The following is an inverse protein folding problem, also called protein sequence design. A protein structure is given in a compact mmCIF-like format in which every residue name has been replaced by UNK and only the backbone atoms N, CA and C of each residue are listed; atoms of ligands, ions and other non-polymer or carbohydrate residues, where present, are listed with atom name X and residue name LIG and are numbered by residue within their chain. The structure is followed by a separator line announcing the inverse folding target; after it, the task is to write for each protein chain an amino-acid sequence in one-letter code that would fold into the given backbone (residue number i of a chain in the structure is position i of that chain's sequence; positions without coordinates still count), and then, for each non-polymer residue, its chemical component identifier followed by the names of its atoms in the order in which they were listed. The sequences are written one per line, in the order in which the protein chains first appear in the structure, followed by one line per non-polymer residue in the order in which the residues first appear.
data_IF_019981891677
#
_entry.id   IF_019981891677
#
_cell.length_a   1.000
_cell.length_b   1.000
_cell.length_c   1.000
_cell.angle_alpha   90.00
_cell.angle_beta   90.00
_cell.angle_gamma   90.00
#
_symmetry.space_group_name_H-M   'P 1'
#
loop_
_entity.id
_entity.type
_entity.pdbx_description
1 polymer ?
#
# COMPACT_ATOMS: atom_id res chain seq x y z
N UNK A 1 5.71 13.56 -17.71
CA UNK A 1 5.31 11.87 -17.72
C UNK A 1 5.85 10.81 -18.34
N UNK A 2 6.73 10.67 -18.23
CA UNK A 2 7.56 9.38 -18.62
C UNK A 2 7.11 8.19 -17.77
N UNK A 3 5.67 7.80 -19.08
CA UNK A 3 5.02 6.66 -18.85
C UNK A 3 5.82 5.15 -19.06
N UNK A 4 6.68 4.77 -17.41
CA UNK A 4 6.52 3.85 -17.08
C UNK A 4 5.80 2.89 -16.24
N UNK A 5 5.15 1.96 -16.70
CA UNK A 5 3.68 1.76 -15.52
C UNK A 5 3.92 1.11 -14.09
N UNK A 6 4.14 2.70 -13.15
CA UNK A 6 4.18 1.90 -12.14
C UNK A 6 3.89 1.37 -11.56
N UNK A 7 2.62 0.44 -11.98
CA UNK A 7 1.99 -0.72 -11.94
C UNK A 7 3.32 -1.61 -11.63
N UNK A 8 4.18 -2.49 -12.65
CA UNK A 8 5.33 -2.83 -12.30
C UNK A 8 6.22 -3.05 -11.38
N UNK A 9 6.78 -1.69 -11.18
CA UNK A 9 7.25 -0.92 -9.85
C UNK A 9 6.32 -1.50 -8.46
N UNK A 10 4.97 -1.22 -8.37
CA UNK A 10 4.20 -1.27 -7.36
C UNK A 10 4.40 -2.61 -7.07
N UNK A 11 4.28 -4.01 -7.79
CA UNK A 11 4.27 -5.32 -7.87
C UNK A 11 5.65 -6.16 -7.30
N UNK A 12 7.04 -5.40 -7.97
CA UNK A 12 8.20 -5.67 -7.90
C UNK A 12 9.22 -5.03 -6.79
N UNK A 13 8.43 -4.01 -6.27
CA UNK A 13 9.72 -3.01 -5.30
C UNK A 13 9.42 -4.16 -3.80
N UNK A 14 10.31 -4.39 -3.51
CA UNK A 14 10.77 -5.30 -2.45
C UNK A 14 10.30 -4.25 -1.19
N UNK A 15 10.21 -3.42 -0.90
CA UNK A 15 9.97 -2.84 0.13
C UNK A 15 8.68 -2.69 0.57
N UNK A 16 7.31 -2.50 -0.87
CA UNK A 16 6.03 -2.52 -0.62
C UNK A 16 5.22 -4.30 -0.93
N UNK A 17 6.36 -5.32 -1.51
CA UNK A 17 5.89 -5.95 -0.79
C UNK A 17 6.31 -6.76 0.44
N UNK A 18 7.27 -6.54 1.03
CA UNK A 18 7.66 -6.72 2.35
C UNK A 18 6.46 -6.49 3.17
N UNK A 19 6.49 -5.09 3.12
CA UNK A 19 4.61 -4.34 3.86
C UNK A 19 3.57 -5.41 4.00
N UNK A 20 2.88 -5.75 2.34
CA UNK A 20 2.33 -7.16 2.06
C UNK A 20 2.36 -8.04 2.87
N UNK A 21 3.58 -8.62 2.97
CA UNK A 21 3.80 -9.83 3.43
C UNK A 21 3.79 -9.57 5.11
N UNK A 22 4.31 -8.59 5.22
CA UNK A 22 4.46 -8.45 7.20
C UNK A 22 2.75 -8.15 7.52
N UNK A 23 2.09 -7.56 6.79
CA UNK A 23 0.65 -7.14 6.63
C UNK A 23 -0.22 -8.05 6.65
N UNK A 24 -0.44 -9.26 5.49
CA UNK A 24 -1.04 -10.48 5.37
C UNK A 24 -0.64 -12.15 5.50
N UNK A 25 0.67 -12.03 5.40
CA UNK A 25 1.43 -13.33 6.03
C UNK A 25 1.72 -13.44 7.57
N UNK A 26 2.74 -12.36 7.93
CA UNK A 26 3.14 -12.48 8.78
C UNK A 26 1.99 -12.39 10.19
N UNK A 27 1.44 -10.76 10.19
CA UNK A 27 0.79 -10.55 11.28
C UNK A 27 -0.94 -11.56 11.62
N UNK A 28 -1.12 -12.00 10.94
CA UNK A 28 -2.01 -13.15 10.84
C UNK A 28 -1.46 -14.52 11.64
N UNK A 29 -0.75 -15.04 11.33
CA UNK A 29 0.38 -15.85 12.19
C UNK A 29 0.45 -15.78 13.45
N UNK A 30 0.44 -14.07 13.78
CA UNK A 30 0.99 -13.73 15.18
C UNK A 30 -0.02 -13.62 16.18
N UNK A 31 -1.09 -13.10 15.15
CA UNK A 31 -2.16 -12.94 16.07
C UNK A 31 -2.81 -14.38 16.36
N UNK A 32 -3.22 -15.51 15.03
CA UNK A 32 -3.15 -16.96 15.51
C UNK A 32 -2.83 -17.43 17.06
N UNK A 33 -0.91 -17.06 16.90
CA UNK A 33 -0.06 -17.44 18.00
C UNK A 33 -0.90 -16.96 19.15
N UNK A 34 -0.98 -15.69 19.44
CA UNK A 34 -1.44 -14.79 20.41
C UNK A 34 -3.14 -14.81 20.78
N UNK A 35 -3.66 -15.46 20.54
CA UNK A 35 -5.01 -15.91 20.39
C UNK A 35 -4.77 -17.16 21.58
N UNK A 36 -4.09 -18.24 20.35
CA UNK A 36 -3.64 -19.13 21.42
C UNK A 36 -3.24 -19.25 22.76
N UNK A 37 -2.33 -18.21 23.04
CA UNK A 37 -1.78 -18.06 24.37
C UNK A 37 -2.43 -17.24 25.05
N UNK A 38 -3.02 -16.33 24.37
CA UNK A 38 -4.23 -16.05 25.55
C UNK A 38 -5.23 -16.76 25.99
N UNK A 39 -5.83 -17.89 25.27
CA UNK A 39 -6.84 -19.23 25.55
C UNK A 39 -5.92 -19.94 26.96
N UNK A 40 -4.25 -19.90 26.81
CA UNK A 40 -4.02 -20.85 27.73
C UNK A 40 -3.45 -19.88 28.78
N UNK A 41 -3.42 -18.76 29.15
CA UNK A 41 -3.09 -18.11 30.19
C UNK A 41 -4.53 -17.57 30.92
N UNK A 42 -5.99 -17.56 30.15
CA UNK A 42 -6.63 -17.16 30.55
C UNK A 42 -7.28 -18.71 31.34
N UNK A 43 -6.68 -19.58 30.85
CA UNK A 43 -7.02 -20.71 31.58
C UNK A 43 -6.00 -21.05 32.59
N UNK A 44 -5.35 -20.16 33.13
CA UNK A 44 -4.59 -20.10 34.37
C UNK A 44 -5.01 -18.59 35.12
N UNK A 45 -6.14 -17.45 34.65
CA UNK A 45 -6.64 -16.48 35.15
C UNK A 45 -5.38 -15.24 34.98
N UNK A 46 -4.55 -15.68 34.13
CA UNK A 46 -3.93 -14.21 33.55
C UNK A 46 -4.28 -13.36 32.41
N UNK A 47 -4.66 -12.31 32.64
CA UNK A 47 -5.17 -11.28 31.94
C UNK A 47 -4.46 -10.69 31.17
N UNK A 48 -3.26 -11.19 30.83
CA UNK A 48 -2.03 -10.01 30.39
C UNK A 48 -2.56 -9.57 29.00
N UNK A 49 -2.89 -10.50 28.04
CA UNK A 49 -2.85 -10.67 26.53
C UNK A 49 -3.98 -9.96 26.50
N UNK A 50 -4.24 -9.33 25.24
CA UNK A 50 -5.56 -8.59 25.08
C UNK A 50 -5.69 -9.41 23.20
N UNK A 51 -6.99 -9.87 23.35
CA UNK A 51 -7.06 -10.61 22.18
C UNK A 51 -7.53 -9.79 20.52
N UNK A 52 -6.98 -10.62 19.66
CA UNK A 52 -6.48 -9.84 18.57
C UNK A 52 -7.45 -10.33 17.29
N UNK A 53 -8.31 -9.37 16.56
CA UNK A 53 -8.85 -9.80 15.89
C UNK A 53 -8.19 -9.92 14.36
N UNK A 54 -8.91 -11.40 13.20
CA UNK A 54 -8.08 -11.23 12.45
C UNK A 54 -8.56 -9.92 11.39
N UNK A 55 -7.91 -9.57 10.11
CA UNK A 55 -8.30 -8.70 9.49
C UNK A 55 -9.32 -9.18 8.25
N UNK A 56 -10.12 -8.98 8.22
CA UNK A 56 -11.30 -8.97 7.07
C UNK A 56 -10.74 -8.34 5.51
N UNK A 57 -10.02 -9.04 5.02
CA UNK A 57 -9.94 -9.09 4.04
C UNK A 57 -9.88 -9.85 2.92
N UNK A 58 -9.92 -9.40 1.32
CA UNK A 58 -10.40 -9.98 0.17
C UNK A 58 -9.02 -11.53 0.10
N UNK A 59 -10.06 -12.68 0.12
CA UNK A 59 -8.92 -13.81 -0.28
C UNK A 59 -7.75 -13.98 -1.34
N UNK A 60 -7.85 -12.46 -2.74
CA UNK A 60 -7.24 -12.83 -3.55
C UNK A 60 -5.93 -11.80 -2.97
N UNK A 61 -5.98 -11.33 -1.98
CA UNK A 61 -4.60 -10.45 -1.88
C UNK A 61 -3.83 -11.31 -0.81
N UNK A 62 -4.50 -12.38 0.02
CA UNK A 62 -3.76 -13.48 0.80
C UNK A 62 -2.66 -14.01 -0.33
N UNK A 63 -3.50 -14.55 -1.33
CA UNK A 63 -3.49 -15.58 -2.31
C UNK A 63 -1.97 -15.53 -2.97
N UNK A 64 -2.23 -13.47 -3.50
CA UNK A 64 -1.10 -12.87 -4.12
C UNK A 64 0.16 -12.76 -3.16
N UNK A 65 0.01 -12.16 -1.91
CA UNK A 65 0.93 -12.13 -1.06
C UNK A 65 1.70 -13.55 -0.57
N UNK A 66 0.76 -14.89 -0.81
CA UNK A 66 1.57 -15.74 -0.24
C UNK A 66 2.58 -16.55 -1.96
N UNK A 67 1.43 -16.19 -3.02
CA UNK A 67 2.26 -16.75 -4.16
C UNK A 67 4.22 -16.05 -4.26
N UNK A 68 3.76 -14.80 -4.17
CA UNK A 68 4.80 -13.70 -4.67
C UNK A 68 5.95 -13.74 -3.46
N UNK A 69 5.84 -13.98 -2.41
CA UNK A 69 6.14 -14.36 -1.37
C UNK A 69 7.08 -16.42 -1.58
N UNK A 70 6.32 -16.69 -1.99
CA UNK A 70 7.13 -18.16 -2.31
C UNK A 70 8.05 -18.14 -3.11
N UNK A 71 7.66 -17.60 -4.04
CA UNK A 71 8.51 -16.77 -5.51
C UNK A 71 9.93 -16.49 -5.48
N UNK A 72 10.09 -15.50 -4.67
CA UNK A 72 11.08 -15.06 -3.58
C UNK A 72 12.03 -15.59 -3.15
N UNK A 73 11.26 -16.40 -2.17
CA UNK A 73 12.14 -17.47 -1.24
C UNK A 73 12.38 -18.69 -2.42
N UNK A 74 11.75 -19.67 -3.15
CA UNK A 74 12.30 -20.51 -4.11
C UNK A 74 13.56 -19.77 -5.04
N UNK A 75 13.28 -18.27 -5.83
CA UNK A 75 14.42 -18.18 -6.18
C UNK A 75 15.86 -17.76 -5.59
N UNK A 76 15.20 -17.23 -4.15
CA UNK A 76 16.70 -17.18 -3.39
C UNK A 76 17.07 -18.05 -2.79
N UNK A 77 16.42 -19.59 -2.30
CA UNK A 77 17.06 -20.28 -2.04
C UNK A 77 17.86 -21.14 -3.34
N UNK A 78 17.26 -21.41 -4.42
CA UNK A 78 17.81 -22.04 -5.59
C UNK A 78 18.87 -20.94 -6.38
N UNK A 79 18.67 -19.75 -6.50
CA UNK A 79 19.98 -18.65 -6.96
C UNK A 79 20.10 -17.94 -6.23
N UNK A 80 20.24 -17.81 -5.12
CA UNK A 80 20.94 -16.86 -3.97
C UNK A 80 20.43 -15.32 -4.19
N UNK A 81 20.91 -14.51 -4.81
CA UNK A 81 20.28 -13.19 -5.40
C UNK A 81 19.58 -12.78 -6.46
N UNK A 82 19.00 -13.54 -7.50
CA UNK A 82 18.52 -13.67 -8.60
C UNK A 82 17.51 -12.69 -8.36
N UNK A 83 16.76 -12.59 -7.29
CA UNK A 83 15.68 -11.54 -7.34
C UNK A 83 15.96 -9.98 -7.59
N UNK A 84 17.14 -9.60 -6.57
CA UNK A 84 17.76 -8.16 -6.25
C UNK A 84 18.43 -7.83 -7.59
N UNK A 85 18.98 -9.19 -8.25
CA UNK A 85 20.04 -8.36 -9.54
C UNK A 85 19.35 -8.68 -10.70
N UNK A 86 18.17 -9.23 -10.82
CA UNK A 86 17.41 -9.13 -12.06
C UNK A 86 15.67 -8.96 -11.58
N UNK A 87 14.59 -8.72 -11.34
CA UNK A 87 13.91 -8.66 -11.04
C UNK A 87 13.24 -7.53 -10.61
N UNK A 88 14.35 -6.68 -9.69
CA UNK A 88 13.91 -5.89 -8.44
C UNK A 88 14.41 -4.71 -9.03
N UNK A 89 13.58 -3.75 -9.14
CA UNK A 89 13.91 -2.30 -10.18
C UNK A 89 15.10 -1.96 -9.19
N UNK A 90 15.02 -1.84 -7.74
CA UNK A 90 15.65 -0.79 -7.23
C UNK A 90 17.67 -1.73 -7.44
N UNK A 91 17.39 -2.95 -7.44
CA UNK A 91 19.01 -3.50 -7.49
C UNK A 91 19.40 -3.34 -8.83
N UNK A 92 18.45 -3.28 -10.10
CA UNK A 92 18.64 -3.10 -11.31
C UNK A 92 19.19 -1.84 -11.42
N UNK A 93 18.84 -0.74 -10.72
CA UNK A 93 19.77 0.74 -10.72
C UNK A 93 20.76 0.55 -9.95
N UNK A 94 20.78 0.02 -8.75
CA UNK A 94 22.14 -0.02 -7.90
C UNK A 94 23.14 -0.40 -8.48
N UNK A 95 22.85 -1.70 -9.49
CA UNK A 95 23.89 -2.86 -10.87
C UNK A 95 24.22 -1.83 -11.58
N UNK A 96 23.70 -1.23 -11.94
CA UNK A 96 23.84 0.02 -13.19
C UNK A 96 25.54 1.12 -12.58
N UNK A 97 24.61 1.60 -11.16
CA UNK A 97 25.86 2.23 -10.74
C UNK A 97 26.81 1.89 -10.22
N UNK A 98 26.64 0.54 -9.80
CA UNK A 98 27.93 -0.47 -9.05
C UNK A 98 28.88 -0.62 -10.32
N UNK A 99 28.42 -0.66 -11.36
CA UNK A 99 29.53 -1.14 -12.78
C UNK A 99 30.56 -0.14 -12.52
N UNK A 100 30.41 1.58 -12.24
CA UNK A 100 30.69 2.84 -12.34
C UNK A 100 31.74 2.26 -10.92
N UNK A 101 31.70 1.89 -10.03
CA UNK A 101 32.40 2.14 -8.42
C UNK A 101 33.91 1.92 -8.76
N UNK A 102 34.64 2.87 -8.06
CA UNK A 102 35.78 3.00 -8.29
C UNK A 102 36.74 2.41 -7.44
N UNK A 103 36.14 1.46 -6.45
CA UNK A 103 36.58 0.19 -5.83
C UNK A 103 35.80 -0.80 -5.65
N UNK A 104 36.64 -2.05 -6.13
CA UNK A 104 35.63 -3.15 -6.83
C UNK A 104 36.38 -4.62 -6.13
N UNK A 105 35.87 -5.62 -6.35
CA UNK A 105 36.57 -6.46 -5.78
C UNK A 105 37.12 -6.73 -6.99
N UNK A 106 38.39 -8.15 -6.57
CA UNK A 106 39.54 -8.26 -8.06
C UNK A 106 39.65 -9.71 -7.29
N UNK A 107 40.54 -10.21 -8.56
CA UNK A 107 40.76 -11.91 -8.76
C UNK A 107 42.35 -11.24 -8.91
N UNK A 108 43.15 -11.37 -7.94
CA UNK A 108 44.53 -11.57 -9.07
C UNK A 108 45.21 -12.67 -9.39
N UNK A 109 45.49 -12.64 -10.57
CA UNK A 109 45.59 -14.17 -11.72
C UNK A 109 46.71 -14.73 -11.19
N UNK A 110 47.76 -13.87 -10.91
CA UNK A 110 49.25 -14.61 -10.13
C UNK A 110 49.12 -15.43 -9.20
N UNK A 111 48.02 -15.33 -8.17
CA UNK A 111 47.99 -15.99 -6.84
C UNK A 111 46.94 -16.66 -6.60
N UNK A 112 45.99 -16.64 -8.06
CA UNK A 112 44.71 -17.44 -7.49
C UNK A 112 44.99 -18.78 -8.21
N UNK A 113 44.70 -19.65 -7.86
CA UNK A 113 44.91 -21.09 -8.09
C UNK A 113 43.89 -22.00 -8.78
N UNK A 114 43.03 -20.90 -9.18
CA UNK A 114 41.55 -21.24 -9.83
C UNK A 114 40.65 -22.50 -8.67
N UNK A 115 40.09 -22.40 -7.37
CA UNK A 115 40.20 -23.98 -7.09
C UNK A 115 38.27 -23.41 -6.69
N UNK A 116 38.02 -22.55 -7.35
CA UNK A 116 36.14 -22.43 -7.09
C UNK A 116 35.77 -22.00 -6.10
N UNK A 117 36.12 -22.08 -5.14
CA UNK A 117 35.71 -21.78 -3.48
C UNK A 117 34.91 -20.40 -3.56
N UNK A 118 35.39 -18.97 -3.84
CA UNK A 118 34.73 -18.22 -4.23
C UNK A 118 33.44 -17.78 -4.74
N UNK A 119 33.72 -19.05 -5.79
CA UNK A 119 32.44 -19.04 -6.84
C UNK A 119 31.09 -20.02 -6.37
N UNK A 120 31.60 -20.49 -5.70
CA UNK A 120 30.46 -21.59 -4.79
C UNK A 120 29.75 -20.49 -3.63
N UNK A 121 30.83 -19.77 -3.38
CA UNK A 121 30.07 -19.01 -1.88
C UNK A 121 29.67 -17.61 -2.13
N UNK A 122 29.57 -17.41 -3.66
CA UNK A 122 29.61 -16.03 -4.57
C UNK A 122 27.68 -16.39 -4.52
N UNK A 123 26.77 -15.65 -3.75
CA UNK A 123 25.19 -15.64 -3.44
C UNK A 123 24.27 -15.11 -4.82
N UNK A 124 25.90 -14.04 -5.72
CA UNK A 124 25.07 -13.22 -6.79
C UNK A 124 25.72 -14.00 -7.99
N UNK A 125 26.60 -15.13 -7.62
CA UNK A 125 26.83 -15.49 -9.31
C UNK A 125 27.66 -14.72 -9.91
N UNK A 126 28.52 -14.22 -9.47
CA UNK A 126 29.39 -13.08 -10.14
C UNK A 126 30.71 -12.97 -10.19
N UNK A 127 30.91 -14.22 -9.96
CA UNK A 127 32.68 -14.88 -10.03
C UNK A 127 32.80 -16.10 -11.18
N UNK A 128 33.83 -15.54 -11.41
CA UNK A 128 34.53 -16.39 -12.74
C UNK A 128 35.76 -17.35 -12.18
N UNK A 129 35.95 -18.16 -11.25
CA UNK A 129 37.53 -18.77 -11.31
C UNK A 129 38.30 -19.02 -12.18
N UNK A 130 38.19 -19.73 -13.10
CA UNK A 130 38.73 -20.07 -14.17
C UNK A 130 39.43 -18.77 -15.33
N UNK A 131 38.34 -17.78 -15.23
CA UNK A 131 39.14 -16.69 -15.95
C UNK A 131 39.21 -15.45 -15.32
N UNK A 132 39.66 -15.56 -13.76
CA UNK A 132 39.56 -14.37 -13.03
C UNK A 132 38.65 -13.16 -12.79
N UNK A 133 37.47 -13.43 -13.51
CA UNK A 133 36.76 -12.33 -13.87
C UNK A 133 35.78 -12.04 -12.93
N UNK A 134 35.33 -10.90 -12.14
CA UNK A 134 34.34 -10.44 -11.68
C UNK A 134 33.08 -10.05 -12.10
N UNK A 135 32.08 -10.06 -12.43
CA UNK A 135 30.77 -9.09 -12.94
C UNK A 135 30.77 -8.26 -11.67
N UNK A 136 30.73 -6.74 -11.95
CA UNK A 136 31.13 -5.77 -11.03
C UNK A 136 29.54 -5.20 -11.17
N UNK A 137 28.99 -5.67 -11.90
CA UNK A 137 27.10 -5.30 -12.23
C UNK A 137 26.31 -6.01 -11.17
N UNK A 138 26.66 -6.92 -11.07
CA UNK A 138 26.01 -8.07 -9.98
C UNK A 138 26.49 -8.23 -8.69
N UNK A 139 28.02 -7.62 -8.22
CA UNK A 139 28.85 -7.56 -7.38
C UNK A 139 28.41 -6.88 -5.99
N UNK A 140 27.94 -6.90 -5.20
CA UNK A 140 27.05 -6.15 -3.97
C UNK A 140 28.21 -5.89 -3.09
N UNK A 141 28.93 -6.43 -3.11
CA UNK A 141 30.18 -6.29 -2.09
C UNK A 141 30.23 -6.92 -0.79
N UNK A 142 29.88 -8.04 -0.80
CA UNK A 142 29.57 -8.62 0.72
C UNK A 142 30.85 -9.59 1.26
N UNK A 143 32.05 -9.06 0.42
CA UNK A 143 33.45 -9.84 1.13
C UNK A 143 32.96 -11.57 1.39
N UNK A 144 32.21 -12.04 1.26
CA UNK A 144 32.03 -13.56 1.80
C UNK A 144 33.32 -14.33 0.68
N UNK A 145 33.95 -13.70 -0.58
CA UNK A 145 34.96 -14.50 -1.51
C UNK A 145 36.01 -14.30 -0.75
N UNK A 146 36.46 -12.94 -0.24
CA UNK A 146 37.91 -12.61 0.30
C UNK A 146 37.79 -13.99 1.15
N UNK A 147 36.94 -13.61 2.88
CA UNK A 147 37.09 -15.00 4.30
C UNK A 147 36.91 -16.24 3.09
N UNK A 148 37.13 -16.95 2.71
CA UNK A 148 37.10 -18.48 1.63
C UNK A 148 38.26 -18.31 1.00
N UNK A 149 39.06 -17.37 0.67
CA UNK A 149 40.10 -17.16 -0.49
C UNK A 149 41.44 -17.96 0.08
N UNK A 150 41.77 -19.41 0.18
CA UNK A 150 43.13 -19.97 0.62
C UNK A 150 44.25 -19.40 0.28
N UNK A 151 44.57 -18.29 -0.65
CA UNK A 151 45.66 -18.07 -1.34
C UNK A 151 45.72 -16.70 -1.17
N UNK A 152 44.55 -15.63 -0.73
CA UNK A 152 44.52 -14.56 -0.35
C UNK A 152 44.28 -13.48 -1.57
N UNK A 153 44.20 -14.10 -3.03
CA UNK A 153 44.48 -14.04 -4.13
C UNK A 153 42.80 -12.85 -4.65
N UNK A 154 42.20 -12.44 -3.41
CA UNK A 154 40.79 -11.81 -3.60
C UNK A 154 41.20 -10.21 -2.75
N UNK A 155 41.05 -9.39 -3.50
CA UNK A 155 41.17 -8.03 -2.88
C UNK A 155 40.02 -7.03 -3.18
N UNK A 156 39.90 -6.14 -2.40
CA UNK A 156 38.99 -4.96 -2.66
C UNK A 156 40.35 -3.62 -3.07
N UNK A 157 39.93 -3.06 -3.99
CA UNK A 157 40.63 -1.74 -3.93
C UNK A 157 40.32 -1.02 -5.52
N UNK A 158 41.15 0.30 -4.99
CA UNK A 158 40.63 1.22 -6.41
C UNK A 158 41.03 0.92 -7.93
N UNK A 159 40.11 0.89 -8.60
CA UNK A 159 40.32 0.56 -10.05
C UNK A 159 42.14 0.56 -11.21
N UNK A 160 42.21 -0.50 -10.88
CA UNK A 160 43.45 -0.68 -11.46
C UNK A 160 42.92 -0.55 -13.38
N UNK A 161 43.76 0.24 -14.62
CA UNK A 161 43.45 0.66 -16.10
C UNK A 161 44.00 -0.38 -16.20
N UNK A 162 43.43 -1.56 -16.60
CA UNK A 162 43.66 -2.75 -17.96
C UNK A 162 42.41 -4.47 -17.67
N UNK A 163 42.31 -4.78 -18.48
CA UNK A 163 42.26 -5.32 -19.24
C UNK A 163 41.25 -5.03 -20.53
N UNK A 164 40.99 -5.52 -21.69
CA UNK A 164 40.21 -5.22 -22.99
C UNK A 164 38.77 -6.61 -22.49
N UNK A 165 37.48 -6.10 -22.39
CA UNK A 165 36.46 -6.94 -22.21
C UNK A 165 36.89 -7.63 -23.63
N UNK A 166 35.90 -8.80 -23.42
CA UNK A 166 36.21 -9.47 -24.66
C UNK A 166 35.33 -9.33 -25.46
N UNK A 167 35.44 -8.69 -27.19
CA UNK A 167 34.66 -7.66 -27.68
C UNK A 167 33.37 -8.31 -27.65
N UNK A 168 32.56 -7.86 -27.28
CA UNK A 168 30.87 -8.23 -27.27
C UNK A 168 30.55 -8.96 -28.86
N UNK A 169 30.29 -10.22 -28.51
CA UNK A 169 30.22 -11.24 -29.62
C UNK A 169 28.97 -10.48 -30.76
N UNK A 170 29.60 -10.15 -31.96
CA UNK A 170 28.84 -9.47 -33.08
C UNK A 170 27.33 -9.68 -33.09
N UNK A 171 26.96 -11.29 -32.87
CA UNK A 171 25.96 -11.73 -32.86
C UNK A 171 24.77 -11.62 -31.73
N UNK A 172 25.66 -11.02 -30.51
CA UNK A 172 24.72 -10.72 -29.42
C UNK A 172 24.29 -8.95 -29.71
N UNK A 173 25.17 -8.27 -30.55
CA UNK A 173 24.93 -7.07 -30.90
C UNK A 173 23.99 -7.17 -32.18
N UNK A 174 23.78 -7.67 -32.87
CA UNK A 174 22.80 -8.10 -33.74
C UNK A 174 21.32 -7.91 -33.51
N UNK A 175 21.35 -9.15 -32.19
CA UNK A 175 20.41 -9.30 -31.90
C UNK A 175 19.61 -7.98 -30.82
N UNK A 176 20.29 -7.73 -30.31
CA UNK A 176 20.21 -6.30 -29.29
C UNK A 176 19.51 -5.06 -30.44
N UNK A 177 20.17 -4.88 -31.16
CA UNK A 177 20.03 -3.65 -32.18
C UNK A 177 18.87 -4.34 -33.13
N UNK A 178 17.89 -5.21 -33.27
CA UNK A 178 17.19 -6.02 -33.90
C UNK A 178 15.95 -6.35 -33.57
N UNK A 179 15.87 -5.84 -32.12
CA UNK A 179 15.11 -5.98 -30.77
C UNK A 179 14.67 -4.23 -30.66
N UNK A 180 16.34 -3.21 -30.77
CA UNK A 180 15.37 -2.47 -30.27
C UNK A 180 15.02 -1.73 -31.35
N UNK A 181 15.21 -1.73 -32.92
CA UNK A 181 14.74 -1.36 -34.00
C UNK A 181 13.00 -2.06 -34.25
N UNK A 182 12.88 -3.15 -33.88
CA UNK A 182 11.45 -3.75 -33.49
C UNK A 182 10.82 -3.11 -32.51
N UNK A 183 11.61 -2.64 -31.43
CA UNK A 183 10.97 -2.55 -30.19
C UNK A 183 10.44 -0.86 -30.33
N UNK A 184 11.36 -0.14 -31.03
CA UNK A 184 11.38 1.34 -31.17
C UNK A 184 10.07 1.58 -32.71
N UNK A 185 9.67 0.84 -33.10
CA UNK A 185 8.72 0.68 -33.84
C UNK A 185 7.33 0.39 -33.52
N UNK A 186 7.53 -0.44 -32.38
CA UNK A 186 6.43 -0.31 -31.48
C UNK A 186 6.06 1.21 -30.28
N UNK A 187 7.33 1.59 -29.83
CA UNK A 187 6.86 2.58 -29.45
C UNK A 187 6.72 3.96 -30.17
N UNK A 188 6.70 4.04 -31.27
CA UNK A 188 6.27 5.21 -31.80
C UNK A 188 5.36 4.87 -32.20
N UNK A 189 4.93 3.50 -32.62
CA UNK A 189 3.77 3.83 -32.72
C UNK A 189 2.72 3.57 -32.03
N UNK A 190 1.73 5.32 -31.85
CA UNK A 190 0.71 6.12 -31.09
C UNK A 190 -0.47 5.07 -31.64
N UNK A 191 -0.27 4.14 -30.40
CA UNK A 191 -1.60 3.55 -30.78
C UNK A 191 -2.70 4.61 -30.09
N UNK A 192 -4.07 4.97 -30.58
CA UNK A 192 -4.62 6.04 -30.40
C UNK A 192 -5.74 4.73 -29.18
N UNK A 193 -4.94 4.22 -28.88
CA UNK A 193 -5.44 3.01 -27.45
C UNK A 193 -6.14 4.45 -26.51
N UNK A 194 -6.84 4.34 -26.38
CA UNK A 194 -7.90 4.86 -25.64
C UNK A 194 -8.15 3.38 -25.72
N UNK A 195 -7.71 1.94 -24.98
CA UNK A 195 -8.81 1.31 -23.89
C UNK A 195 -9.68 0.94 -24.52
N UNK A 196 -9.47 -0.38 -25.99
CA UNK A 196 -10.95 -1.20 -26.02
C UNK A 196 -11.13 -2.06 -24.26
N UNK A 197 -10.52 -1.93 -23.58
CA UNK A 197 -11.07 -2.24 -22.28
C UNK A 197 -11.28 -1.17 -20.99
N UNK A 198 -11.44 -0.22 -21.21
CA UNK A 198 -11.59 0.79 -20.06
C UNK A 198 -13.14 0.68 -19.97
N UNK A 199 -14.04 0.27 -21.06
CA UNK A 199 -15.82 0.53 -20.57
C UNK A 199 -16.00 -0.81 -20.09
N UNK A 200 -15.36 -1.55 -19.42
CA UNK A 200 -15.52 -3.08 -19.13
C UNK A 200 -15.98 -3.12 -17.55
N UNK A 201 -15.41 -2.16 -16.88
CA UNK A 201 -14.51 -2.54 -15.71
C UNK A 201 -14.97 -0.47 -14.90
N UNK A 202 -15.86 0.12 -16.03
CA UNK A 202 -15.75 1.28 -15.08
C UNK A 202 -17.13 1.39 -13.60
N UNK A 203 -16.84 0.83 -12.47
CA UNK A 203 -17.75 0.76 -11.18
C UNK A 203 -18.62 2.31 -11.28
N UNK A 204 -19.71 2.39 -10.98
CA UNK A 204 -20.64 3.23 -11.05
C UNK A 204 -20.24 4.27 -10.53
N UNK A 205 -19.42 4.04 -8.95
CA UNK A 205 -19.31 5.06 -8.19
C UNK A 205 -17.33 5.49 -8.52
N UNK A 206 -17.04 6.48 -8.30
CA UNK A 206 -16.16 7.07 -7.94
C UNK A 206 -14.83 6.02 -6.54
N UNK A 207 -13.89 5.53 -6.98
CA UNK A 207 -13.68 4.89 -5.89
C UNK A 207 -12.58 6.24 -4.78
N UNK A 208 -13.04 5.63 -3.14
CA UNK A 208 -12.93 6.79 -2.03
C UNK A 208 -11.14 6.86 -1.73
N UNK A 209 -10.78 7.46 -1.54
CA UNK A 209 -9.59 7.67 -0.69
C UNK A 209 -9.27 7.97 0.62
N UNK A 210 -8.25 7.43 1.09
CA UNK A 210 -8.15 8.26 2.58
C UNK A 210 -7.98 9.44 3.07
N UNK A 211 -8.42 9.94 3.60
CA UNK A 211 -7.86 11.59 4.23
C UNK A 211 -6.43 11.38 4.49
N UNK A 212 -6.05 12.80 3.38
CA UNK A 212 -4.52 13.03 3.29
C UNK A 212 -3.46 12.73 2.00
N UNK A 213 -4.76 12.13 1.51
CA UNK A 213 -4.40 11.94 -0.40
C UNK A 213 -4.60 13.09 -1.27
N UNK A 214 -4.76 14.38 -0.67
CA UNK A 214 -4.82 15.47 -1.95
C UNK A 214 -6.02 15.18 -2.94
N UNK A 215 -5.92 14.42 -3.52
CA UNK A 215 -6.85 13.73 -4.90
C UNK A 215 -6.23 12.40 -5.41
N UNK A 216 -7.70 12.31 -6.06
CA UNK A 216 -7.44 10.82 -6.56
C UNK A 216 -6.51 10.53 -7.78
N UNK A 217 -6.01 11.54 -8.43
CA UNK A 217 -4.80 11.32 -9.43
C UNK A 217 -3.72 11.04 -8.21
N UNK A 218 -3.43 11.94 -7.06
CA UNK A 218 -1.85 12.02 -6.68
C UNK A 218 -2.06 10.69 -5.82
N UNK A 219 -2.85 10.29 -5.26
CA UNK A 219 -2.80 8.62 -4.71
C UNK A 219 -3.02 7.74 -5.09
N UNK A 220 -2.74 7.69 -6.83
CA UNK A 220 -2.86 6.49 -7.58
C UNK A 220 -1.42 6.80 -7.85
N UNK A 221 -0.86 7.77 -8.31
CA UNK A 221 0.91 8.00 -9.33
C UNK A 221 1.63 8.32 -7.35
N UNK A 222 1.36 8.19 -6.20
CA UNK A 222 2.64 8.02 -5.44
C UNK A 222 2.09 6.96 -4.31
N UNK A 223 1.22 6.45 -4.61
CA UNK A 223 0.62 5.18 -3.79
C UNK A 223 1.23 3.84 -3.96
N UNK A 224 2.14 3.47 -3.87
CA UNK A 224 2.98 2.00 -4.13
C UNK A 224 2.17 0.52 -3.29
N UNK A 225 1.13 0.96 -3.28
CA UNK A 225 0.40 -0.38 -2.37
C UNK A 225 0.92 -1.50 -1.38
N UNK A 226 1.69 -0.52 -0.58
CA UNK A 226 2.49 -1.05 0.75
C UNK A 226 2.10 -1.72 2.07
N UNK A 227 0.35 -1.43 1.95
CA UNK A 227 -0.46 -1.67 3.12
C UNK A 227 -0.39 -1.53 4.51
N UNK A 228 1.18 -0.78 4.61
CA UNK A 228 0.93 -0.29 6.23
C UNK A 228 -0.14 0.57 6.74
N UNK A 229 -0.95 1.26 5.74
CA UNK A 229 -1.78 2.16 5.85
C UNK A 229 -3.37 1.42 6.39
N UNK A 230 -3.36 -0.13 5.82
CA UNK A 230 -4.49 -1.38 5.85
C UNK A 230 -3.87 -1.89 7.14
N UNK A 231 -2.68 -1.82 7.61
CA UNK A 231 -2.43 -2.47 9.01
C UNK A 231 -2.65 -1.31 10.05
N UNK A 232 -2.69 -0.15 9.84
CA UNK A 232 -3.23 0.62 11.43
C UNK A 232 -4.19 0.68 11.00
N UNK A 233 -5.03 0.52 10.54
CA UNK A 233 -6.79 0.82 10.66
C UNK A 233 -7.55 -0.04 10.93
N UNK A 234 -7.51 0.85 12.58
CA UNK A 234 -8.50 -0.48 13.42
C UNK A 234 -9.96 -0.51 12.93
N UNK A 235 -10.58 0.40 12.09
CA UNK A 235 -11.87 0.47 12.09
C UNK A 235 -12.21 -0.51 10.36
N UNK A 236 -10.95 -0.83 9.96
CA UNK A 236 -11.29 -1.85 8.94
C UNK A 236 -11.88 -1.35 7.26
N UNK A 237 -11.91 0.40 7.41
CA UNK A 237 -12.28 0.62 6.52
C UNK A 237 -11.29 0.82 5.16
N UNK A 238 -9.93 0.41 5.25
CA UNK A 238 -9.12 1.06 4.28
C UNK A 238 -9.07 -0.91 3.85
N UNK A 239 -9.10 -1.25 2.62
CA UNK A 239 -9.05 -2.51 2.27
C UNK A 239 -8.33 -2.26 0.52
N UNK A 240 -7.50 -3.46 0.55
CA UNK A 240 -6.98 -3.43 -0.71
C UNK A 240 -7.37 -3.56 -2.10
N UNK A 241 -7.64 -2.47 -2.75
CA UNK A 241 -8.79 -1.99 -3.96
C UNK A 241 -8.35 -3.82 -5.44
N UNK A 242 -9.10 -4.09 -5.77
CA UNK A 242 -8.28 -4.97 -7.05
C UNK A 242 -8.38 -4.53 -8.02
N UNK A 243 -9.67 -3.64 -8.55
CA UNK A 243 -9.94 -3.05 -9.81
C UNK A 243 -10.42 -1.90 -9.88
N UNK A 244 -11.05 -1.16 -8.68
CA UNK A 244 -11.68 0.23 -7.93
C UNK A 244 -10.66 1.23 -9.05
N UNK A 245 -9.62 1.42 -8.39
CA UNK A 245 -9.00 2.19 -9.49
C UNK A 245 -8.14 1.77 -11.07
N UNK A 246 -8.90 0.72 -11.49
CA UNK A 246 -8.19 0.30 -12.90
C UNK A 246 -6.94 -0.76 -12.43
N UNK A 247 -6.14 -0.90 -13.84
CA UNK A 247 -5.15 -1.90 -13.18
C UNK A 247 -3.67 -1.10 -12.78
N UNK A 248 -3.74 0.24 -12.95
CA UNK A 248 -2.70 0.88 -12.02
C UNK A 248 -3.02 1.00 -10.85
N UNK A 249 -3.80 1.09 -10.07
CA UNK A 249 -3.64 0.93 -8.80
C UNK A 249 -4.53 -0.25 -8.09
N UNK A 250 -3.90 -1.34 -8.77
CA UNK A 250 -4.05 -2.74 -7.90
C UNK A 250 -3.86 -2.85 -6.67
N UNK A 251 -4.36 -3.28 -5.85
CA UNK A 251 -3.33 -3.60 -4.85
C UNK A 251 -3.27 -1.86 -3.78
N UNK A 252 -3.91 -0.87 -4.28
CA UNK A 252 -3.73 0.20 -3.61
C UNK A 252 -5.07 0.07 -2.82
N UNK A 253 -4.85 0.71 -1.26
CA UNK A 253 -6.39 1.18 -1.08
C UNK A 253 -6.98 1.57 -1.22
N UNK A 254 -8.26 1.17 -1.20
CA UNK A 254 -9.36 1.87 -1.04
C UNK A 254 -10.47 2.20 0.40
N UNK A 255 -11.20 3.37 0.88
CA UNK A 255 -12.55 3.10 1.56
C UNK A 255 -13.39 2.54 1.19
N UNK A 256 -13.49 1.16 1.58
CA UNK A 256 -14.92 0.35 1.50
C UNK A 256 -15.83 0.90 3.28
N UNK A 257 -16.96 1.47 2.85
CA UNK A 257 -17.90 1.04 3.92
C UNK A 257 -18.66 0.14 4.02
N UNK A 258 -18.70 -1.00 3.41
CA UNK A 258 -19.34 -1.85 3.95
C UNK A 258 -18.26 -2.88 4.57
N UNK A 259 -17.26 -2.86 4.62
CA UNK A 259 -16.08 -3.28 5.74
C UNK A 259 -16.15 -2.20 6.98
N UNK A 260 -16.40 -1.25 7.03
CA UNK A 260 -16.06 -0.51 8.35
C UNK A 260 -16.24 0.82 8.09
N UNK A 261 -15.70 1.94 8.58
CA UNK A 261 -16.32 3.82 8.49
C UNK A 261 -14.90 4.63 9.20
N UNK A 262 -14.33 5.51 8.57
CA UNK A 262 -13.39 6.09 9.00
C UNK A 262 -14.08 6.42 10.21
N UNK A 263 -13.01 6.60 11.23
CA UNK A 263 -13.61 6.44 12.41
C UNK A 263 -12.84 8.23 12.63
N UNK A 264 -13.77 9.35 13.49
CA UNK A 264 -13.49 10.60 13.26
C UNK A 264 -12.10 10.67 14.04
N UNK A 265 -11.74 10.62 15.29
CA UNK A 265 -11.23 10.82 16.10
C UNK A 265 -9.29 9.89 15.94
N UNK A 266 -9.67 9.49 14.55
CA UNK A 266 -8.41 8.87 14.57
C UNK A 266 -7.45 9.46 13.08
N UNK A 267 -6.11 9.27 13.18
CA UNK A 267 -5.55 9.60 12.11
C UNK A 267 -4.29 9.12 11.92
N UNK A 268 -4.47 7.37 12.24
CA UNK A 268 -2.99 6.48 12.17
C UNK A 268 -2.80 6.48 11.10
N UNK A 269 -3.52 6.25 10.01
CA UNK A 269 -3.19 5.97 8.71
C UNK A 269 -1.97 7.14 7.96
N UNK A 270 -2.40 8.56 8.38
CA UNK A 270 -1.60 9.35 7.83
C UNK A 270 -0.60 9.86 8.20
N UNK A 271 -0.13 8.97 9.57
CA UNK A 271 1.26 8.84 9.94
C UNK A 271 1.90 7.44 9.67
N UNK A 272 1.61 6.90 8.44
CA UNK A 272 1.88 5.32 8.35
C UNK A 272 2.81 5.34 7.38
N UNK A 273 2.19 6.45 6.30
CA UNK A 273 2.37 6.08 4.67
C UNK A 273 3.77 6.74 4.73
N UNK A 274 4.94 5.77 3.98
CA UNK A 274 6.30 6.34 3.81
C UNK A 274 5.77 7.08 2.30
N UNK A 275 5.48 6.68 1.69
CA UNK A 275 5.35 7.23 0.27
C UNK A 275 4.80 8.38 0.05
N UNK A 276 4.09 9.78 1.20
CA UNK A 276 3.50 10.79 0.90
C UNK A 276 2.61 10.55 0.24
N UNK A 277 1.71 9.59 -0.43
CA UNK A 277 0.23 9.18 -0.56
C UNK A 277 -0.41 9.53 0.03
N UNK A 278 -0.33 9.36 1.84
CA UNK A 278 -1.25 10.14 2.46
C UNK A 278 -0.32 11.02 3.24
N UNK A 279 -0.56 12.28 3.48
CA UNK A 279 0.30 13.11 4.12
C UNK A 279 -0.56 13.26 5.49
N UNK A 280 1.13 13.23 5.95
CA UNK A 280 0.42 13.24 7.81
C UNK A 280 -0.62 14.21 7.91
N UNK A 281 -1.26 14.94 8.87
CA UNK A 281 -2.24 15.33 9.38
C UNK A 281 -2.37 15.26 10.54
N UNK A 282 -2.55 16.05 11.62
CA UNK A 282 -3.27 16.47 13.05
C UNK A 282 -4.71 15.86 12.61
N UNK A 283 -5.20 15.46 14.24
CA UNK A 283 -6.37 15.09 14.06
C UNK A 283 -7.49 16.15 13.30
N UNK A 284 -6.96 17.58 14.44
CA UNK A 284 -8.19 18.55 14.10
C UNK A 284 -8.20 18.89 12.40
N UNK A 285 -6.98 18.71 11.61
CA UNK A 285 -6.37 18.79 10.51
C UNK A 285 -7.71 17.91 9.82
N UNK A 286 -7.33 16.53 9.95
CA UNK A 286 -7.96 15.34 9.27
C UNK A 286 -9.48 15.79 9.29
N UNK A 287 -9.57 16.13 10.55
CA UNK A 287 -11.27 15.79 10.98
C UNK A 287 -12.17 17.13 10.14
N UNK A 288 -11.24 17.97 9.35
CA UNK A 288 -11.26 19.23 8.69
C UNK A 288 -11.60 18.49 6.46
N UNK A 289 -10.87 17.56 6.80
CA UNK A 289 -10.99 17.02 5.40
C UNK A 289 -12.14 16.46 4.56
N UNK A 290 -12.82 16.69 3.85
CA UNK A 290 -13.72 16.32 3.00
C UNK A 290 -13.42 14.91 2.12
N UNK A 291 -13.13 13.73 2.30
CA UNK A 291 -13.12 13.21 1.21
C UNK A 291 -13.99 12.60 0.44
N UNK A 292 -15.30 12.96 0.43
CA UNK A 292 -16.49 12.50 -0.01
C UNK A 292 -17.84 13.08 0.65
N UNK A 293 -19.13 12.88 -0.20
CA UNK A 293 -20.43 13.38 -0.01
C UNK A 293 -21.41 12.85 0.08
N UNK A 294 -22.17 12.77 1.39
CA UNK A 294 -23.24 12.15 1.18
C UNK A 294 -24.35 12.19 0.40
N UNK A 295 -24.60 11.02 -0.35
CA UNK A 295 -25.85 11.05 -1.23
C UNK A 295 -26.45 10.13 -0.49
N UNK A 296 -28.16 10.28 -1.07
CA UNK A 296 -29.16 9.19 -0.51
C UNK A 296 -30.47 9.11 -1.46
N UNK A 297 -30.75 8.34 -1.44
CA UNK A 297 -32.42 7.55 -2.36
C UNK A 297 -33.44 7.23 -1.66
N UNK A 298 -34.39 8.80 -1.69
CA UNK A 298 -35.52 8.43 -0.82
C UNK A 298 -36.16 6.82 -1.26
N UNK A 299 -36.53 6.60 -2.17
CA UNK A 299 -37.00 5.38 -2.41
C UNK A 299 -36.52 3.91 -1.66
N UNK A 300 -35.56 4.37 -1.41
CA UNK A 300 -34.80 3.03 -0.36
C UNK A 300 -34.55 2.94 0.97
N UNK A 301 -35.16 3.90 1.59
CA UNK A 301 -35.37 4.58 3.02
C UNK A 301 -36.71 4.04 3.34
N UNK A 302 -36.08 3.00 5.00
CA UNK A 302 -37.27 3.01 5.74
C UNK A 302 -38.57 3.76 5.92
N UNK A 303 -37.73 5.33 6.55
CA UNK A 303 -38.29 5.90 6.95
C UNK A 303 -39.25 6.62 5.48
N UNK A 304 -38.99 6.87 4.22
CA UNK A 304 -39.64 7.41 3.54
C UNK A 304 -40.81 6.45 3.02
N UNK A 305 -40.29 4.86 2.87
CA UNK A 305 -41.28 4.25 2.51
C UNK A 305 -42.25 3.23 3.51
N UNK A 306 -41.84 3.24 4.70
CA UNK A 306 -42.03 2.31 5.66
C UNK A 306 -43.07 3.95 6.72
N UNK A 307 -42.75 4.93 6.75
CA UNK A 307 -43.23 5.65 7.88
C UNK A 307 -43.39 5.83 9.32
N UNK A 308 -41.97 5.15 9.25
CA UNK A 308 -41.35 4.77 10.61
C UNK A 308 -40.14 5.45 10.90
N UNK A 309 -40.13 5.82 11.86
CA UNK A 309 -38.77 6.64 12.88
C UNK A 309 -37.53 5.71 12.89
N UNK A 310 -36.28 6.06 11.81
CA UNK A 310 -35.14 5.89 12.12
C UNK A 310 -34.32 6.52 12.29
N UNK A 311 -33.45 6.65 12.96
CA UNK A 311 -32.17 7.73 12.88
C UNK A 311 -30.90 7.53 13.20
N UNK A 312 -30.51 5.81 12.96
CA UNK A 312 -29.39 5.09 12.11
C UNK A 312 -28.18 5.95 11.59
N UNK A 313 -28.47 6.53 10.62
CA UNK A 313 -27.82 7.99 9.82
C UNK A 313 -27.35 8.91 10.80
N UNK A 314 -28.63 9.31 11.39
CA UNK A 314 -28.03 10.42 12.08
C UNK A 314 -27.41 10.39 13.30
N UNK A 315 -27.66 9.30 14.36
CA UNK A 315 -27.40 9.26 15.64
C UNK A 315 -25.93 8.98 15.29
N UNK A 316 -25.01 8.17 14.58
CA UNK A 316 -23.60 8.16 14.06
C UNK A 316 -22.87 9.06 13.48
N UNK A 317 -23.51 10.53 13.03
CA UNK A 317 -22.93 11.56 12.39
C UNK A 317 -21.68 12.06 13.05
N UNK A 318 -20.86 11.99 13.04
CA UNK A 318 -20.46 12.83 14.66
C UNK A 318 -19.94 13.99 13.60
N UNK A 319 -20.11 14.99 12.50
CA UNK A 319 -20.50 15.97 12.55
C UNK A 319 -21.87 16.67 12.01
N UNK A 320 -22.80 15.63 12.50
CA UNK A 320 -24.08 15.88 12.28
C UNK A 320 -24.51 16.50 10.98
N UNK A 321 -23.37 15.99 9.65
CA UNK A 321 -24.12 16.51 8.55
C UNK A 321 -25.02 15.40 7.33
N UNK A 322 -25.86 14.72 8.76
CA UNK A 322 -27.06 14.11 8.68
C UNK A 322 -27.35 14.38 9.79
N UNK A 323 -28.79 14.39 10.00
CA UNK A 323 -29.72 14.84 11.09
C UNK A 323 -30.99 14.72 11.07
N UNK A 324 -32.13 14.61 12.02
CA UNK A 324 -33.08 14.33 11.72
C UNK A 324 -34.00 15.34 11.67
N UNK A 325 -34.82 15.66 10.92
CA UNK A 325 -36.02 16.90 10.76
C UNK A 325 -37.44 16.32 11.01
N UNK A 326 -38.45 16.39 11.98
CA UNK A 326 -39.73 15.69 12.34
C UNK A 326 -40.36 16.76 11.74
N UNK A 327 -41.22 15.78 10.55
CA UNK A 327 -42.54 16.14 9.60
C UNK A 327 -43.45 15.22 10.15
N UNK A 328 -44.94 15.05 10.25
CA UNK A 328 -45.78 14.33 9.97
C UNK A 328 -46.02 13.38 11.54
N UNK A 329 -45.41 14.01 12.53
CA UNK A 329 -44.81 12.94 13.84
C UNK A 329 -43.68 11.87 13.12
N UNK A 330 -43.01 11.96 12.33
CA UNK A 330 -41.78 11.02 11.64
C UNK A 330 -40.80 11.96 11.85
N UNK A 331 -39.42 10.96 11.81
CA UNK A 331 -38.27 12.06 12.10
C UNK A 331 -37.38 11.50 11.01
N UNK A 332 -37.44 12.52 9.85
CA UNK A 332 -36.99 12.15 8.47
C UNK A 332 -35.24 12.69 8.13
N UNK A 333 -34.45 11.93 7.87
CA UNK A 333 -33.25 12.16 7.82
C UNK A 333 -33.12 13.42 6.60
N UNK A 334 -32.39 14.28 7.66
CA UNK A 334 -31.99 16.04 6.56
C UNK A 334 -30.42 16.18 5.97
N UNK A 335 -29.93 16.89 5.73
CA UNK A 335 -28.28 16.80 5.43
C UNK A 335 -27.92 18.13 4.91
N UNK A 336 -26.69 18.20 5.92
CA UNK A 336 -26.13 19.13 5.65
C UNK A 336 -24.60 19.10 4.92
N UNK A 337 -24.49 18.59 2.95
CA UNK A 337 -23.60 18.38 2.73
C UNK A 337 -22.13 18.99 2.79
N UNK A 338 -22.18 20.15 3.28
CA UNK A 338 -21.03 21.59 3.71
C UNK A 338 -19.64 20.46 4.99
N UNK A 339 -20.84 20.33 6.10
CA UNK A 339 -20.26 19.62 7.46
C UNK A 339 -20.16 18.69 6.54
N UNK A 340 -20.16 17.68 5.92
CA UNK A 340 -19.98 16.61 5.66
C UNK A 340 -18.43 16.11 5.58
N UNK A 341 -17.79 15.29 6.18
CA UNK A 341 -16.55 14.58 5.74
C UNK A 341 -16.18 13.45 4.78
N UNK A 342 -17.14 12.80 4.55
CA UNK A 342 -17.10 11.91 4.12
C UNK A 342 -16.91 10.62 4.61
N UNK A 343 -16.65 10.37 5.90
CA UNK A 343 -16.43 9.27 7.11
C UNK A 343 -16.99 7.42 6.52
N UNK A 344 -18.36 7.93 6.19
CA UNK A 344 -18.98 6.63 5.74
C UNK A 344 -19.88 5.87 6.91
N UNK A 345 -19.64 6.61 8.18
CA UNK A 345 -20.54 6.36 9.03
C UNK A 345 -21.58 5.94 9.24
N UNK A 346 -22.52 6.84 8.31
CA UNK A 346 -23.79 6.52 7.90
C UNK A 346 -24.05 5.67 6.87
N UNK A 347 -23.22 5.23 6.36
CA UNK A 347 -23.57 4.43 4.95
C UNK A 347 -23.37 3.02 5.50
N UNK A 348 -22.48 3.05 6.63
CA UNK A 348 -22.00 1.48 7.38
C UNK A 348 -23.20 0.92 8.14
N UNK A 349 -23.95 2.10 8.79
CA UNK A 349 -24.85 1.54 9.72
C UNK A 349 -26.31 1.27 9.05
N UNK A 350 -26.44 1.50 8.09
CA UNK A 350 -27.80 1.78 7.15
C UNK A 350 -28.57 0.38 7.38
N UNK A 351 -29.24 0.19 7.63
CA UNK A 351 -29.64 -1.39 7.69
C UNK A 351 -30.63 -1.69 6.49
N UNK A 352 -31.23 -1.10 5.62
CA UNK A 352 -31.67 -1.63 4.29
C UNK A 352 -30.52 -1.79 3.42
N UNK A 353 -30.66 -2.95 2.34
CA UNK A 353 -29.55 -3.19 1.43
C UNK A 353 -30.82 -3.50 -0.24
N UNK A 354 -30.83 -3.16 -1.04
CA UNK A 354 -29.55 -1.71 -1.08
C UNK A 354 -29.20 -0.60 -0.32
N UNK A 355 -28.30 -0.52 0.27
CA UNK A 355 -28.25 0.95 1.03
C UNK A 355 -28.86 2.47 0.46
N UNK A 356 -30.04 3.18 1.14
CA UNK A 356 -30.60 3.82 0.90
C UNK A 356 -29.65 5.26 0.83
N UNK A 357 -28.34 5.05 1.42
CA UNK A 357 -27.22 6.25 1.66
C UNK A 357 -25.77 5.75 1.29
N UNK A 358 -25.74 6.64 0.89
CA UNK A 358 -23.78 6.24 0.78
C UNK A 358 -23.08 7.59 0.38
N UNK A 359 -21.69 7.48 0.45
CA UNK A 359 -20.69 8.28 0.23
C UNK A 359 -20.26 8.42 -1.43
N UNK A 360 -20.41 9.83 -1.84
CA UNK A 360 -19.43 9.81 -3.42
C UNK A 360 -18.67 10.36 -2.78
N UNK A 361 -17.35 9.63 -3.52
CA UNK A 361 -15.96 10.34 -3.78
C UNK A 361 -15.87 11.62 -3.95
N UNK A 362 -14.92 12.46 -3.91
CA UNK A 362 -14.93 13.63 -4.09
C UNK A 362 -13.04 12.91 -4.87
N UNK A 363 -12.86 13.82 -6.13
CA UNK A 363 -11.78 13.40 -7.13
C UNK A 363 -10.52 14.39 -6.66
N UNK A 364 -10.66 15.48 -6.17
CA UNK A 364 -10.08 16.59 -5.10
C UNK A 364 -10.54 16.56 -3.90
N UNK A 365 -9.92 16.47 -2.95
CA UNK A 365 -10.31 16.11 -1.12
C UNK A 365 -10.87 17.86 -1.09
N UNK A 366 -11.90 18.22 -0.27
CA UNK A 366 -12.07 19.82 -0.06
C UNK A 366 -11.64 19.68 1.46
N UNK A 367 -11.69 20.88 2.09
CA UNK A 367 -12.50 21.44 3.23
C UNK A 367 -13.92 21.39 3.69
N UNK A 368 -13.90 20.10 4.83
CA UNK A 368 -15.57 20.65 5.32
C UNK A 368 -15.98 21.73 6.05
N UNK A 369 -16.99 22.11 6.55
CA UNK A 369 -17.31 23.43 7.36
C UNK A 369 -17.29 22.39 8.61
N UNK A 370 -17.53 22.96 9.52
CA UNK A 370 -17.45 22.59 10.86
C UNK A 370 -18.53 21.61 11.57
N UNK A 371 -18.47 20.96 12.05
CA UNK A 371 -19.94 20.26 12.75
C UNK A 371 -20.69 21.35 13.10
N UNK A 372 -22.04 20.72 12.21
CA UNK A 372 -22.99 21.27 12.41
C UNK A 372 -23.88 21.13 13.69
N UNK A 373 -24.20 22.19 14.37
CA UNK A 373 -24.66 22.16 15.84
C UNK A 373 -26.12 22.69 15.53
N UNK A 374 -26.89 21.66 15.80
CA UNK A 374 -28.67 21.79 15.60
C UNK A 374 -28.68 22.91 17.09
N UNK A 375 -28.86 23.91 17.17
CA UNK A 375 -29.93 25.00 17.92
C UNK A 375 -28.92 26.18 18.70
N UNK A 376 -27.71 26.05 18.67
CA UNK A 376 -26.67 27.09 19.23
C UNK A 376 -26.86 28.66 18.55
N UNK A 377 -27.52 29.26 19.07
CA UNK A 377 -28.35 30.41 19.68
C UNK A 377 -27.62 30.96 20.60
N UNK A 378 -26.76 29.86 21.60
CA UNK A 378 -26.35 30.07 23.06
C UNK A 378 -24.81 29.97 22.73
N UNK A 379 -24.25 30.58 23.45
CA UNK A 379 -22.58 30.63 23.68
C UNK A 379 -22.36 28.76 24.40
N UNK A 380 -21.28 28.23 24.12
CA UNK A 380 -20.78 27.01 25.34
C UNK A 380 -21.05 27.45 26.71
N UNK A 381 -21.75 26.82 27.14
CA UNK A 381 -21.87 27.08 29.05
C UNK A 381 -20.12 26.78 29.03
N UNK A 382 -19.22 27.63 30.02
CA UNK A 382 -18.44 27.37 30.40
C UNK A 382 -18.08 26.23 31.06
N UNK A 383 -17.26 25.04 30.70
CA UNK A 383 -16.87 23.59 31.61
C UNK A 383 -17.32 24.37 33.33
N UNK A 384 -18.47 23.67 34.14
CA UNK A 384 -18.49 23.74 35.08
C UNK A 384 -17.23 22.87 36.07
N UNK A 385 -16.96 23.54 36.91
CA UNK A 385 -15.62 23.66 38.00
C UNK A 385 -15.90 22.62 38.41
N UNK A 386 -14.81 22.01 39.29
CA UNK A 386 -14.59 20.14 39.70
C UNK A 386 -15.56 19.76 40.47
N UNK A 387 -16.72 20.62 40.52
CA UNK A 387 -17.05 20.32 42.26
C UNK A 387 -19.05 20.10 41.80
N UNK A 388 -19.39 19.50 40.80
CA UNK A 388 -20.26 18.84 40.58
C UNK A 388 -20.71 17.37 40.40
N UNK A 389 -20.39 16.76 41.64
CA UNK A 389 -20.39 15.33 42.21
C UNK A 389 -21.59 14.75 41.39
N UNK A 390 -21.66 13.87 40.10
CA UNK A 390 -22.30 13.02 39.09
C UNK A 390 -22.84 12.73 40.06
N UNK A 391 -24.64 12.76 39.87
CA UNK A 391 -25.45 11.50 40.26
C UNK A 391 -25.48 10.48 39.92
N UNK A 392 -25.00 9.37 40.60
CA UNK A 392 -24.89 7.71 40.38
C UNK A 392 -26.03 7.42 40.72
#
# INVERSE_FOLDING_TARGET
MAVGSLFLVNILDPFSLFGRFATHLIKPVYYFFNNILLDILESFDLYYLSPQNFPLIAWPVYLFAALSFLAIFLMAFRYGRLYCNTLCPVGSVLGFCSRHARYRIRIDSETCIGCGRCEKRCKAHCLDAEHGFVDQSRCVACFDCVGVCPTNAITYGAMKKSIKNPAPNPAKRKMLTQTLTAGSLLVLARFPGQSLLAPLIAKKNKPITPPGSISLDHFVQSCTGCHLCVDVCYSRVLQPAFLDYGLQGMLQPVMDFGSGKCAYDCNLCTQACPSGAILPLSLTEKQKVQIGKVAFEKEKCIVYTKKRDCGACAEVCPTHAVHTETKENVRYPAFKPDSCTGCGACQNVCPVNPKAIWVEGLRVHQKAAPPFMQGQGKTPEKPKGPDEEFPF
#
